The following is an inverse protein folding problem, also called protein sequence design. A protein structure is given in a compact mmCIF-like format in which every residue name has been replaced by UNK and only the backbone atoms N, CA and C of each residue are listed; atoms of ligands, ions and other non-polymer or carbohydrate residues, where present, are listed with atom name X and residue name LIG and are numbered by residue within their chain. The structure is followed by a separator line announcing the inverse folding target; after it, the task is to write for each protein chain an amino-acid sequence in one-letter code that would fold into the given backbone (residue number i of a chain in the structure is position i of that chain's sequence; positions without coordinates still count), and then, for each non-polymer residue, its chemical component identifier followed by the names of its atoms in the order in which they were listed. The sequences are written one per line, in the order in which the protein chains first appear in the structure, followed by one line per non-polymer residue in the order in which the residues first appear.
data_IF_936909789545
#
_entry.id   IF_936909789545
#
_cell.length_a   1.000
_cell.length_b   1.000
_cell.length_c   1.000
_cell.angle_alpha   90.00
_cell.angle_beta   90.00
_cell.angle_gamma   90.00
#
_symmetry.space_group_name_H-M   'P 1'
#
loop_
_entity.id
_entity.type
_entity.pdbx_description
1 polymer ?
#
# COMPACT_ATOMS: atom_id res chain seq x y z
N UNK A 1 -6.77 15.61 5.90
CA UNK A 1 -6.61 14.81 4.80
C UNK A 1 -7.34 13.55 3.72
N UNK A 2 -6.79 13.21 2.75
CA UNK A 2 -7.23 12.23 1.96
C UNK A 2 -6.47 11.28 2.19
N UNK A 3 -6.82 10.13 2.45
CA UNK A 3 -5.88 9.08 2.78
C UNK A 3 -5.62 7.35 1.99
N UNK A 4 -4.80 6.85 0.84
CA UNK A 4 -4.71 5.98 0.61
C UNK A 4 -3.59 4.97 1.08
N UNK A 5 -4.45 4.19 1.71
CA UNK A 5 -3.58 3.51 2.63
C UNK A 5 -3.35 2.19 2.31
N UNK A 6 -2.09 1.57 1.95
CA UNK A 6 -1.65 -0.06 1.77
C UNK A 6 -0.68 -0.36 2.85
N UNK A 7 -1.45 -0.95 3.89
CA UNK A 7 -1.03 -1.82 5.02
C UNK A 7 -1.74 -2.74 5.32
N UNK A 8 -0.94 -3.51 6.36
CA UNK A 8 -1.44 -4.93 6.71
C UNK A 8 -3.25 -4.86 7.38
N UNK A 9 -4.21 -5.49 6.74
CA UNK A 9 -5.28 -5.22 7.53
C UNK A 9 -5.75 -6.20 8.75
N UNK A 10 -5.10 -5.60 9.80
CA UNK A 10 -5.39 -6.20 10.97
C UNK A 10 -6.04 -5.45 12.16
N UNK A 11 -6.38 -6.12 13.14
CA UNK A 11 -6.78 -5.24 14.42
C UNK A 11 -5.93 -4.13 14.42
N UNK A 12 -4.71 -3.94 14.62
CA UNK A 12 -3.72 -2.47 14.77
C UNK A 12 -4.02 -1.83 13.87
N UNK A 13 -4.36 -1.81 12.31
CA UNK A 13 -4.66 -1.23 11.26
C UNK A 13 -6.05 -0.37 11.58
N UNK A 14 -7.02 -1.41 12.16
CA UNK A 14 -8.49 -1.01 12.45
C UNK A 14 -8.16 -0.08 13.33
N UNK A 15 -7.73 -0.33 14.44
CA UNK A 15 -7.57 1.06 15.41
C UNK A 15 -6.73 2.41 14.80
N UNK A 16 -5.66 2.33 14.08
CA UNK A 16 -5.24 3.14 13.19
C UNK A 16 -6.10 3.85 12.36
N UNK A 17 -7.04 3.22 11.31
CA UNK A 17 -7.70 3.99 10.80
C UNK A 17 -9.00 4.79 11.54
N UNK A 18 -9.49 3.90 12.81
CA UNK A 18 -10.28 4.69 13.23
C UNK A 18 -10.40 5.81 13.79
N UNK A 19 -9.03 6.02 14.57
CA UNK A 19 -8.46 7.34 14.96
C UNK A 19 -7.72 8.17 13.56
N UNK A 20 -7.54 7.84 12.23
CA UNK A 20 -7.10 8.93 11.44
C UNK A 20 -8.93 9.75 11.30
N UNK A 21 -9.74 8.98 11.34
CA UNK A 21 -11.28 9.17 10.71
C UNK A 21 -11.36 10.06 12.06
N UNK A 22 -11.36 9.84 13.13
CA UNK A 22 -11.67 10.46 14.08
C UNK A 22 -10.94 11.61 14.11
N UNK A 23 -9.55 11.72 13.79
CA UNK A 23 -8.88 13.34 13.33
C UNK A 23 -9.93 14.13 12.10
N UNK A 24 -10.72 13.25 11.72
CA UNK A 24 -11.22 13.82 10.41
C UNK A 24 -10.76 13.76 9.29
N UNK A 25 -9.65 12.74 9.26
CA UNK A 25 -9.27 12.34 7.95
C UNK A 25 -10.23 11.32 7.18
N UNK A 26 -10.24 11.58 5.78
CA UNK A 26 -11.14 10.55 4.70
C UNK A 26 -10.15 9.63 4.20
N UNK A 27 -10.32 8.10 4.46
CA UNK A 27 -9.20 7.64 4.61
C UNK A 27 -10.25 6.40 3.09
N UNK A 28 -9.41 5.77 2.44
CA UNK A 28 -9.33 4.22 1.55
C UNK A 28 -8.76 3.48 1.85
N UNK A 29 -8.76 2.19 2.53
CA UNK A 29 -7.89 1.54 2.71
C UNK A 29 -7.57 -0.28 1.66
N UNK A 30 -6.12 -0.70 1.60
CA UNK A 30 -6.08 -1.85 1.16
C UNK A 30 -5.12 -2.23 1.82
N UNK A 31 -5.22 -3.83 1.72
CA UNK A 31 -3.60 -4.77 2.25
C UNK A 31 -2.73 -4.30 1.47
N UNK A 32 -0.99 -4.72 1.94
CA UNK A 32 -0.05 -4.77 1.34
C UNK A 32 0.33 -5.65 0.96
N UNK A 33 -0.71 -6.91 1.58
CA UNK A 33 0.08 -8.09 1.40
C UNK A 33 -1.13 -9.03 1.41
N UNK A 34 -1.55 -10.04 0.38
CA UNK A 34 -2.14 -11.21 -0.16
C UNK A 34 -2.97 -12.00 1.10
N UNK A 35 -1.92 -12.23 2.02
CA UNK A 35 -2.43 -13.08 3.10
C UNK A 35 -2.70 -12.74 4.47
N UNK A 36 -1.99 -11.27 5.09
CA UNK A 36 -2.28 -11.19 5.93
C UNK A 36 -3.49 -10.23 6.88
N UNK A 37 -4.29 -10.02 5.68
CA UNK A 37 -5.74 -9.76 6.25
C UNK A 37 -6.22 -10.61 6.94
N UNK A 38 -6.84 -9.75 8.40
CA UNK A 38 -7.67 -10.47 9.35
C UNK A 38 -8.79 -9.73 8.80
N UNK A 39 -10.02 -10.80 7.95
CA UNK A 39 -11.46 -10.38 7.75
C UNK A 39 -12.45 -9.63 8.71
N UNK A 40 -12.31 -10.55 9.86
CA UNK A 40 -12.95 -9.93 10.75
C UNK A 40 -12.59 -8.37 11.28
N UNK A 41 -10.86 -7.92 11.05
CA UNK A 41 -10.81 -6.41 11.29
C UNK A 41 -11.49 -5.69 9.95
N UNK A 42 -11.43 -6.20 8.94
CA UNK A 42 -11.37 -5.67 7.79
C UNK A 42 -12.91 -5.46 7.66
N UNK A 43 -14.26 -6.02 7.84
CA UNK A 43 -15.81 -6.50 7.92
C UNK A 43 -15.94 -5.13 8.97
N UNK A 44 -14.89 -5.09 9.98
CA UNK A 44 -15.68 -4.01 11.28
C UNK A 44 -15.67 -2.72 11.07
N UNK A 45 -14.18 -2.20 10.20
CA UNK A 45 -14.04 -1.07 9.88
C UNK A 45 -14.93 -0.74 8.26
N UNK A 46 -15.35 -1.85 7.55
CA UNK A 46 -16.37 -1.68 6.07
C UNK A 46 -17.65 -1.17 7.09
N UNK A 47 -18.00 -2.31 8.34
CA UNK A 47 -19.21 -1.43 8.47
C UNK A 47 -19.72 -0.10 9.27
N UNK A 48 -18.34 0.77 9.70
CA UNK A 48 -18.40 1.90 10.15
C UNK A 48 -18.58 2.84 8.63
N UNK A 49 -18.87 2.11 7.49
CA UNK A 49 -18.79 3.00 6.41
C UNK A 49 -17.50 3.39 5.62
N UNK A 50 -16.33 3.19 6.43
CA UNK A 50 -15.24 3.53 5.68
C UNK A 50 -15.08 2.62 4.52
N UNK A 51 -14.32 3.04 3.20
CA UNK A 51 -14.00 2.07 2.07
C UNK A 51 -12.12 1.53 2.59
N UNK A 52 -12.71 0.11 2.76
CA UNK A 52 -11.60 -0.97 2.70
C UNK A 52 -11.73 -2.03 1.63
N UNK A 53 -10.67 -2.42 0.82
CA UNK A 53 -10.51 -3.53 -0.20
C UNK A 53 -9.40 -4.42 0.50
N UNK A 54 -9.78 -5.23 1.43
CA UNK A 54 -9.23 -6.14 1.79
C UNK A 54 -9.83 -7.50 1.88
N UNK A 55 -9.07 -8.48 1.70
CA UNK A 55 -9.51 -10.15 2.27
C UNK A 55 -8.71 -10.97 2.33
N UNK A 56 -8.37 -12.31 3.04
CA UNK A 56 -7.49 -12.83 3.53
C UNK A 56 -7.64 -13.63 2.29
N UNK A 57 -5.77 -14.15 1.68
CA UNK A 57 -5.77 -14.84 0.47
C UNK A 57 -6.50 -14.04 -0.78
N UNK A 58 -6.61 -13.15 -0.88
CA UNK A 58 -6.73 -12.32 -2.49
C UNK A 58 -6.10 -12.65 -3.25
N UNK A 59 -6.19 -12.99 -4.74
CA UNK A 59 -5.42 -12.86 -5.75
C UNK A 59 -4.71 -12.03 -6.07
N UNK A 60 -3.52 -12.09 -6.94
CA UNK A 60 -2.52 -10.89 -7.25
C UNK A 60 -3.25 -10.15 -8.39
N UNK A 61 -4.24 -10.72 -8.95
CA UNK A 61 -4.84 -9.64 -9.48
C UNK A 61 -5.84 -8.23 -9.11
N UNK A 62 -7.02 -9.05 -7.87
CA UNK A 62 -7.32 -8.61 -6.80
C UNK A 62 -6.51 -7.51 -5.93
N UNK A 63 -5.13 -7.96 -5.35
CA UNK A 63 -4.18 -6.92 -5.28
C UNK A 63 -4.06 -5.54 -5.69
N UNK A 64 -3.68 -5.89 -6.91
CA UNK A 64 -3.51 -4.45 -7.82
C UNK A 64 -4.63 -4.02 -7.54
N UNK A 65 -6.21 -4.24 -7.95
CA UNK A 65 -7.48 -4.12 -8.06
C UNK A 65 -7.82 -3.04 -6.94
N UNK A 66 -7.48 -3.39 -5.92
CA UNK A 66 -7.70 -2.67 -4.77
C UNK A 66 -6.83 -1.77 -4.44
N UNK A 67 -5.31 -2.14 -4.56
CA UNK A 67 -4.35 -1.12 -5.26
C UNK A 67 -5.62 0.07 -5.88
N UNK A 68 -5.78 -0.09 -6.96
CA UNK A 68 -6.18 0.84 -7.48
C UNK A 68 -7.33 1.68 -7.22
N UNK A 69 -8.38 1.44 -6.32
CA UNK A 69 -9.30 1.59 -5.58
C UNK A 69 -9.18 2.50 -4.39
N UNK A 70 -7.82 2.56 -3.73
CA UNK A 70 -7.65 2.87 -2.71
C UNK A 70 -7.33 4.46 -3.40
N UNK A 71 -7.00 4.54 -4.85
CA UNK A 71 -6.44 5.89 -5.38
C UNK A 71 -7.17 6.02 -5.91
N UNK A 72 -8.36 5.44 -6.31
CA UNK A 72 -9.39 6.29 -6.98
C UNK A 72 -10.52 6.65 -6.17
N UNK A 73 -10.74 8.17 -6.74
CA UNK A 73 -11.58 8.57 -5.45
C UNK A 73 -12.84 9.65 -5.95
N UNK A 74 -12.77 9.30 -7.69
CA UNK A 74 -13.80 9.48 -9.03
C UNK A 74 -13.16 11.01 -9.15
N UNK A 75 -14.06 12.30 -8.69
CA UNK A 75 -13.68 13.30 -9.21
C UNK A 75 -12.88 14.07 -8.55
N UNK A 76 -12.26 13.75 -7.10
CA UNK A 76 -11.56 13.59 -6.17
C UNK A 76 -10.35 13.06 -6.13
N UNK A 77 -9.46 13.40 -5.46
CA UNK A 77 -7.92 12.49 -5.05
C UNK A 77 -7.55 12.29 -3.86
N UNK A 78 -6.70 10.96 -3.06
CA UNK A 78 -6.13 11.17 -2.01
C UNK A 78 -4.92 12.48 -2.00
N UNK A 79 -4.58 12.50 -1.20
CA UNK A 79 -3.06 13.66 -0.85
C UNK A 79 -2.21 13.23 -0.05
N UNK A 80 -2.74 12.17 0.63
CA UNK A 80 -1.42 11.51 1.08
C UNK A 80 -1.38 9.89 0.87
N UNK A 81 -0.11 9.09 0.61
CA UNK A 81 -0.42 7.66 0.93
C UNK A 81 0.27 7.28 2.34
N UNK A 82 -0.43 6.12 2.88
CA UNK A 82 0.51 5.48 3.68
C UNK A 82 0.97 4.21 3.37
N UNK A 83 2.05 3.92 3.29
CA UNK A 83 2.60 2.56 2.58
C UNK A 83 3.11 1.40 3.27
N UNK A 84 3.75 0.52 3.01
CA UNK A 84 4.22 -0.36 3.78
C UNK A 84 5.02 -1.39 2.39
N UNK A 85 5.92 -1.50 1.93
CA UNK A 85 6.91 -1.96 0.89
C UNK A 85 6.67 -1.22 -0.28
N UNK A 86 6.26 -0.01 -0.09
CA UNK A 86 5.94 1.19 -1.27
C UNK A 86 5.21 0.51 -2.83
N UNK A 87 4.10 -0.43 -2.75
CA UNK A 87 3.34 -0.78 -3.97
C UNK A 87 2.57 0.40 -4.37
N UNK A 88 2.09 0.67 -3.49
CA UNK A 88 1.19 2.06 -3.59
C UNK A 88 1.65 2.92 -4.94
N UNK A 89 3.00 3.89 -4.08
CA UNK A 89 3.55 4.73 -4.63
C UNK A 89 4.28 4.26 -5.84
N UNK A 90 4.72 2.77 -6.51
CA UNK A 90 5.36 2.24 -7.00
C UNK A 90 3.94 2.26 -8.35
N UNK A 91 3.17 1.69 -8.17
CA UNK A 91 2.24 1.62 -9.13
C UNK A 91 1.70 2.98 -9.44
N UNK A 92 1.87 4.28 -8.84
CA UNK A 92 1.62 5.98 -9.47
C UNK A 92 2.84 5.76 -10.31
N UNK A 93 4.49 5.71 -9.48
CA UNK A 93 5.23 5.98 -10.04
C UNK A 93 5.20 5.37 -11.57
N UNK A 94 5.26 3.80 -11.83
CA UNK A 94 5.46 2.93 -13.32
C UNK A 94 4.61 3.88 -13.89
N UNK A 95 2.97 3.58 -13.54
CA UNK A 95 1.58 3.79 -14.56
C UNK A 95 1.76 5.71 -14.99
N UNK A 96 2.29 6.09 -13.82
CA UNK A 96 2.72 7.61 -14.87
C UNK A 96 3.65 7.55 -15.65
N UNK A 97 4.70 6.91 -15.87
CA UNK A 97 5.39 6.97 -16.92
C UNK A 97 4.76 5.92 -18.30
N UNK A 98 4.16 4.61 -18.19
CA UNK A 98 3.42 4.34 -18.46
C UNK A 98 2.05 5.43 -19.88
N UNK A 99 1.77 6.11 -19.17
CA UNK A 99 0.80 7.17 -19.53
C UNK A 99 1.59 7.49 -20.73
N UNK A 100 2.68 8.06 -20.67
CA UNK A 100 3.91 8.43 -22.10
C UNK A 100 4.85 7.28 -22.49
N UNK A 101 4.76 6.06 -22.12
CA UNK A 101 5.26 5.05 -22.71
C UNK A 101 5.15 3.66 -22.68
N UNK A 102 4.19 3.22 -23.06
CA UNK A 102 3.23 1.56 -22.49
C UNK A 102 4.69 1.05 -23.23
N UNK A 103 5.78 0.81 -23.19
CA UNK A 103 7.18 -0.27 -23.93
C UNK A 103 7.12 -0.99 -22.42
N UNK A 104 7.32 0.17 -21.41
CA UNK A 104 7.90 -0.20 -20.29
C UNK A 104 7.24 -1.41 -19.51
N UNK A 105 6.31 -1.19 -19.87
CA UNK A 105 4.99 -2.97 -19.94
C UNK A 105 5.25 -4.38 -20.23
N UNK A 106 5.89 -4.28 -21.12
CA UNK A 106 6.39 -5.10 -22.04
C UNK A 106 7.43 -6.41 -21.35
N UNK A 107 8.24 -6.44 -20.77
CA UNK A 107 9.17 -7.35 -19.90
C UNK A 107 8.93 -7.73 -18.65
N UNK A 108 7.74 -8.11 -18.11
CA UNK A 108 7.46 -8.54 -16.66
C UNK A 108 8.39 -9.66 -16.30
N UNK A 109 9.55 -9.40 -15.22
CA UNK A 109 10.35 -10.52 -14.95
C UNK A 109 9.63 -11.66 -13.70
N UNK A 110 8.52 -11.86 -13.74
CA UNK A 110 7.80 -12.36 -12.56
C UNK A 110 6.48 -12.56 -12.67
N UNK A 111 5.60 -13.19 -12.09
CA UNK A 111 4.23 -13.13 -11.75
C UNK A 111 3.27 -12.10 -11.08
N UNK A 112 3.96 -11.31 -10.18
CA UNK A 112 3.60 -10.57 -9.68
C UNK A 112 3.47 -9.17 -11.11
N UNK A 113 4.66 -8.75 -11.59
CA UNK A 113 5.02 -8.16 -12.59
C UNK A 113 4.07 -7.98 -13.48
N UNK A 114 3.85 -9.06 -13.99
CA UNK A 114 2.76 -9.73 -15.01
C UNK A 114 1.48 -9.11 -14.32
N UNK A 115 0.80 -9.31 -13.58
CA UNK A 115 -0.53 -9.05 -12.82
C UNK A 115 -0.40 -7.14 -12.77
N UNK A 116 0.54 -6.57 -12.14
CA UNK A 116 0.91 -5.39 -12.09
C UNK A 116 0.82 -4.83 -13.46
N UNK A 117 1.23 -4.78 -14.11
CA UNK A 117 1.81 -4.99 -15.58
C UNK A 117 0.20 -4.72 -16.54
N UNK A 118 -0.48 -6.05 -15.94
CA UNK A 118 -1.93 -5.94 -16.61
C UNK A 118 -3.08 -5.11 -16.09
N UNK A 119 -2.72 -4.88 -14.84
CA UNK A 119 -3.94 -4.03 -14.19
C UNK A 119 -3.60 -2.55 -14.96
N UNK A 120 -2.48 -2.05 -15.09
CA UNK A 120 -1.70 -0.56 -15.22
C UNK A 120 -2.51 -0.38 -16.86
N UNK A 121 -2.16 -1.58 -17.53
CA UNK A 121 -2.72 -1.50 -18.96
C UNK A 121 -4.62 -1.40 -19.00
N UNK A 122 -5.18 -1.80 -18.07
CA UNK A 122 -6.34 -2.38 -17.90
C UNK A 122 -6.90 -0.64 -17.51
N UNK A 123 -6.27 0.12 -16.51
CA UNK A 123 -6.36 1.05 -16.00
C UNK A 123 -6.19 1.96 -17.45
N UNK A 124 -5.34 2.41 -17.84
CA UNK A 124 -4.84 3.55 -18.40
C UNK A 124 -5.92 3.20 -20.27
N UNK A 125 -6.32 1.78 -20.23
CA UNK A 125 -7.58 1.75 -21.29
C UNK A 125 -9.05 2.58 -20.73
N UNK A 126 -9.10 2.80 -19.78
CA UNK A 126 -10.31 3.06 -19.10
C UNK A 126 -10.08 5.27 -18.92
N UNK A 127 -8.60 5.48 -18.64
CA UNK A 127 -8.35 6.50 -17.61
C UNK A 127 -6.93 7.01 -18.34
N UNK A 128 -6.43 7.71 -19.34
CA UNK A 128 -5.42 7.59 -19.89
C UNK A 128 -4.46 8.40 -19.16
N UNK A 129 -4.95 9.08 -18.09
CA UNK A 129 -4.15 10.32 -17.16
C UNK A 129 -4.32 9.66 -15.99
N UNK A 130 -4.88 8.78 -15.07
CA UNK A 130 -5.26 8.27 -14.20
C UNK A 130 -4.16 8.88 -13.05
N UNK A 131 -2.70 7.80 -13.55
CA UNK A 131 -2.03 8.43 -12.35
C UNK A 131 -1.15 9.43 -12.42
N UNK A 132 -1.27 9.93 -13.72
CA UNK A 132 -0.03 11.62 -13.12
C UNK A 132 -1.30 12.52 -13.03
N UNK A 133 -2.71 12.23 -13.04
CA UNK A 133 -3.29 13.23 -12.14
C UNK A 133 -3.73 12.87 -10.84
N UNK A 134 -3.36 11.57 -9.79
CA UNK A 134 -3.17 11.87 -9.00
C UNK A 134 -2.07 11.80 -8.01
N UNK A 135 -0.97 11.59 -8.93
CA UNK A 135 0.49 11.70 -8.75
C UNK A 135 0.40 13.50 -8.01
N UNK A 136 0.26 13.90 -9.03
CA UNK A 136 -0.14 15.89 -8.47
C UNK A 136 -0.77 16.23 -7.48
N UNK A 137 -1.50 15.59 -7.10
CA UNK A 137 -2.46 15.19 -5.71
C UNK A 137 -1.92 15.23 -4.07
N UNK A 138 -0.65 14.40 -4.68
CA UNK A 138 -0.15 13.76 -3.32
C UNK A 138 1.26 14.87 -3.05
N UNK A 139 0.78 15.39 -1.94
CA UNK A 139 1.75 15.65 -0.90
C UNK A 139 2.37 15.48 -0.07
N UNK A 140 2.94 13.87 -0.32
CA UNK A 140 3.90 12.98 0.86
C UNK A 140 3.12 11.59 1.08
N UNK A 141 4.31 10.67 1.34
CA UNK A 141 3.89 9.62 1.28
C UNK A 141 4.74 9.41 2.74
N UNK A 142 4.27 8.34 3.73
CA UNK A 142 4.93 7.74 4.85
C UNK A 142 5.07 6.24 4.82
N UNK A 143 6.22 5.63 4.67
CA UNK A 143 6.46 3.90 4.39
C UNK A 143 7.46 3.86 5.78
N UNK A 144 6.35 2.35 5.92
CA UNK A 144 6.58 1.50 7.10
C UNK A 144 7.18 0.59 7.33
N UNK A 145 8.41 0.15 5.91
CA UNK A 145 9.03 -0.90 6.03
C UNK A 145 10.35 -0.64 5.49
N UNK A 146 11.14 -1.45 5.58
CA UNK A 146 12.86 -1.07 5.03
C UNK A 146 12.87 -1.39 3.91
N UNK A 147 11.91 -2.49 3.49
CA UNK A 147 12.12 -2.74 2.20
C UNK A 147 11.77 -1.23 1.11
N UNK A 148 10.50 -1.15 1.75
CA UNK A 148 9.54 0.41 1.04
C UNK A 148 10.78 1.61 0.96
N UNK A 149 11.23 2.07 2.23
CA UNK A 149 12.41 2.82 2.74
C UNK A 149 13.38 2.68 1.71
N UNK A 150 13.83 1.73 1.43
CA UNK A 150 14.68 1.51 0.37
C UNK A 150 14.49 1.78 -1.04
N UNK A 151 13.35 1.56 -1.59
CA UNK A 151 13.02 1.37 -2.68
C UNK A 151 12.80 3.39 -3.11
N UNK A 152 12.52 4.00 -2.12
CA UNK A 152 12.06 5.53 -2.03
C UNK A 152 13.79 5.88 -2.08
N UNK A 153 14.18 5.67 -1.17
CA UNK A 153 16.12 5.90 -1.20
C UNK A 153 16.79 5.97 -2.77
N UNK A 154 16.32 4.75 -3.60
CA UNK A 154 16.75 4.45 -4.69
C UNK A 154 16.11 5.30 -5.38
N UNK A 155 15.15 5.49 -5.72
CA UNK A 155 14.37 7.10 -6.17
C UNK A 155 14.84 8.28 -5.86
N UNK A 156 14.93 8.60 -4.72
CA UNK A 156 15.91 9.84 -4.12
C UNK A 156 17.10 10.22 -5.21
N UNK A 157 17.84 9.16 -5.08
CA UNK A 157 19.64 9.16 -6.02
C UNK A 157 19.27 9.48 -7.32
N UNK A 158 18.17 9.30 -7.63
CA UNK A 158 18.21 8.78 -9.53
C UNK A 158 17.09 10.10 -9.79
N UNK A 159 16.98 11.22 -8.67
CA UNK A 159 16.13 12.15 -8.54
C UNK A 159 14.30 12.04 -9.28
N UNK A 160 14.14 10.57 -9.24
CA UNK A 160 12.89 10.13 -9.48
C UNK A 160 11.78 10.20 -8.43
N UNK A 161 11.75 10.72 -7.44
CA UNK A 161 10.84 10.77 -6.04
C UNK A 161 10.03 11.76 -6.31
N UNK A 162 8.96 11.18 -6.85
CA UNK A 162 7.99 12.79 -7.21
C UNK A 162 7.56 13.62 -6.51
N UNK A 163 7.35 13.10 -5.01
CA UNK A 163 7.06 13.83 -3.31
C UNK A 163 7.85 13.66 -2.24
N UNK A 164 7.46 14.73 -1.20
CA UNK A 164 7.92 14.37 -0.37
C UNK A 164 7.55 12.47 0.55
N UNK A 165 8.61 11.78 1.25
CA UNK A 165 8.37 10.62 1.53
C UNK A 165 9.07 11.11 3.17
N UNK A 166 8.37 10.24 4.18
CA UNK A 166 8.65 10.38 5.58
C UNK A 166 9.22 8.60 6.15
N UNK A 167 10.13 8.70 6.24
CA UNK A 167 10.90 6.99 6.55
C UNK A 167 9.94 7.55 8.40
N UNK A 168 9.33 6.39 8.51
CA UNK A 168 8.58 5.72 9.82
C UNK A 168 9.05 4.65 10.18
N UNK A 169 9.61 3.51 9.25
CA UNK A 169 10.26 2.45 10.11
C UNK A 169 11.14 2.89 11.04
N UNK A 170 12.58 3.51 10.61
CA UNK A 170 13.01 4.15 11.34
C UNK A 170 13.38 4.67 12.55
N UNK A 171 11.70 5.31 12.92
CA UNK A 171 11.78 5.78 13.90
C UNK A 171 11.87 4.84 15.23
N UNK A 172 12.22 5.65 16.68
CA UNK A 172 12.41 5.06 17.76
C UNK A 172 11.30 4.06 18.26
N UNK A 173 10.04 5.15 17.94
CA UNK A 173 8.83 4.60 18.18
C UNK A 173 8.38 2.89 17.50
N UNK A 174 8.83 3.08 16.25
CA UNK A 174 8.88 1.77 15.29
C UNK A 174 9.85 0.78 15.53
N UNK A 175 11.25 0.75 14.86
CA UNK A 175 12.33 0.00 14.68
C UNK A 175 12.79 -0.41 16.45
N UNK A 176 12.35 0.14 17.45
CA UNK A 176 12.91 -0.50 18.43
C UNK A 176 12.07 -1.07 19.31
N UNK A 177 10.76 -1.30 18.71
CA UNK A 177 9.59 -1.98 19.37
C UNK A 177 9.07 -2.65 18.03
N UNK A 178 8.52 -2.63 17.06
CA UNK A 178 8.60 -3.42 16.08
C UNK A 178 9.35 -4.45 15.14
N UNK A 179 10.22 -4.28 14.60
CA UNK A 179 11.06 -4.53 13.86
C UNK A 179 12.03 -5.60 15.13
N UNK A 180 12.13 -5.06 16.13
CA UNK A 180 12.61 -5.96 17.20
C UNK A 180 12.43 -6.95 17.76
N UNK A 181 10.85 -7.02 18.43
CA UNK A 181 10.24 -7.66 19.03
C UNK A 181 9.58 -8.71 17.68
N UNK A 182 8.89 -7.90 17.20
CA UNK A 182 8.01 -8.27 16.41
C UNK A 182 8.90 -9.73 14.96
N UNK A 183 10.29 -10.05 15.19
CA UNK A 183 11.22 -10.51 14.33
C UNK A 183 11.50 -11.86 15.54
N UNK A 184 11.80 -11.03 16.75
CA UNK A 184 12.10 -11.81 17.75
C UNK A 184 11.58 -12.65 18.21
N UNK A 185 10.17 -12.27 18.86
CA UNK A 185 8.75 -12.85 19.55
C UNK A 185 7.59 -13.68 18.75
N UNK A 186 6.97 -12.86 17.78
CA UNK A 186 5.96 -13.22 17.20
C UNK A 186 6.44 -14.12 16.34
N UNK A 187 7.77 -14.11 15.51
CA UNK A 187 8.20 -15.50 14.45
C UNK A 187 8.25 -16.61 15.02
N UNK A 188 9.13 -16.82 16.01
CA UNK A 188 9.37 -18.11 17.23
C UNK A 188 8.10 -18.56 17.23
N UNK A 189 6.98 -17.36 18.29
CA UNK A 189 5.78 -17.95 18.55
C UNK A 189 4.92 -18.62 17.67
N UNK A 190 5.30 -18.10 16.14
CA UNK A 190 4.19 -18.20 15.13
C UNK A 190 4.91 -19.83 14.86
N UNK A 191 5.90 -20.15 14.63
CA UNK A 191 6.23 -21.43 14.27
C UNK A 191 6.22 -22.27 15.31
N UNK A 192 5.63 -22.19 16.38
CA UNK A 192 5.60 -22.88 16.83
C UNK A 192 4.21 -23.26 17.49
N UNK A 193 3.35 -21.85 17.04
CA UNK A 193 1.88 -22.34 16.79
C UNK A 193 1.37 -23.14 15.44
N UNK A 194 2.25 -22.88 14.46
CA UNK A 194 2.21 -24.03 13.44
C UNK A 194 2.50 -25.00 13.21
N UNK A 195 3.32 -25.49 13.71
CA UNK A 195 4.00 -26.67 13.73
C UNK A 195 3.82 -27.49 14.92
N UNK A 196 3.14 -27.00 16.13
CA UNK A 196 2.61 -27.51 17.73
C UNK A 196 4.02 -28.55 18.28
N UNK A 197 5.09 -27.58 17.77
CA UNK A 197 6.50 -28.03 18.37
C UNK A 197 6.80 -26.85 19.30
N UNK A 198 7.10 -27.65 20.72
CA UNK A 198 7.91 -26.49 21.58
C UNK A 198 9.17 -26.29 21.82
#
# INVERSE_FOLDING_TARGET
AKIAGSLHMTIQTAVLIETLVELGAKVKWASCNIFSTQDHAAAAIADQGISVYAKKGETLDEYWQYTHYILDWGSDSPNMILDDGGDATGLLIIGSKAEKDLSILDNPSNEEEIALFNSIKSKLLVDGNFYSRIKSNIIGVTEETTTGVARLYQLQKQNALPFPAINVNDSVTKSKFDNLYGCRESLVDSIKRATDVM
#
